data_IF_914937195007
#
_entry.id   IF_914937195007
#
_cell.length_a   1.000
_cell.length_b   1.000
_cell.length_c   1.000
_cell.angle_alpha   90.00
_cell.angle_beta   90.00
_cell.angle_gamma   90.00
#
_symmetry.space_group_name_H-M   'P 1'
#
loop_
_entity.id
_entity.type
_entity.pdbx_description
1 polymer ?
#
# COMPACT_ATOMS: atom_id res chain seq x y z
N UNK A 1 -5.10 -6.80 24.29
CA UNK A 1 -5.14 -7.73 23.76
C UNK A 1 -3.68 -8.23 23.83
N UNK A 2 -3.08 -9.68 24.46
CA UNK A 2 -1.93 -9.86 24.87
C UNK A 2 -1.42 -10.39 23.65
N UNK A 3 -0.08 -10.65 23.16
CA UNK A 3 0.29 -11.08 22.03
C UNK A 3 0.49 -12.81 22.64
N UNK A 4 -0.05 -13.61 20.93
CA UNK A 4 0.17 -15.32 22.11
C UNK A 4 1.60 -15.86 21.73
N UNK A 5 2.23 -16.42 22.11
CA UNK A 5 3.72 -16.89 22.15
C UNK A 5 4.23 -17.00 20.55
N UNK A 6 3.28 -17.46 20.03
CA UNK A 6 3.88 -17.56 18.28
C UNK A 6 4.37 -15.98 17.73
N UNK A 7 3.17 -15.00 18.49
CA UNK A 7 3.25 -13.81 17.95
C UNK A 7 4.60 -12.93 18.53
N UNK A 8 4.59 -13.48 19.39
CA UNK A 8 6.15 -13.09 20.35
C UNK A 8 7.11 -13.42 19.65
N UNK A 9 6.82 -14.97 19.24
CA UNK A 9 8.20 -15.35 18.12
C UNK A 9 8.86 -14.98 17.11
N UNK A 10 7.42 -14.70 16.55
CA UNK A 10 7.24 -14.25 15.00
C UNK A 10 7.91 -12.70 14.48
N UNK A 11 7.49 -12.17 15.85
CA UNK A 11 7.68 -10.97 15.75
C UNK A 11 9.20 -9.88 16.59
N UNK A 12 9.85 -11.29 17.26
CA UNK A 12 10.58 -11.18 18.06
C UNK A 12 11.67 -10.70 17.60
N UNK A 13 12.28 -10.22 16.61
CA UNK A 13 13.19 -8.89 16.00
C UNK A 13 13.02 -7.62 16.00
N UNK A 14 11.46 -7.19 16.02
CA UNK A 14 10.65 -6.22 16.23
C UNK A 14 10.81 -5.53 17.49
N UNK A 15 10.22 -6.64 18.31
CA UNK A 15 10.50 -6.89 19.91
C UNK A 15 11.27 -6.28 20.89
N UNK A 16 12.47 -6.41 19.94
CA UNK A 16 14.44 -5.86 20.76
C UNK A 16 14.38 -4.32 20.41
N UNK A 17 13.71 -4.10 19.19
CA UNK A 17 14.21 -2.78 18.89
C UNK A 17 13.65 -1.66 19.65
N UNK A 18 14.26 -0.62 20.27
CA UNK A 18 13.62 -0.12 21.07
C UNK A 18 13.31 0.53 20.75
N UNK A 19 13.00 1.45 19.40
CA UNK A 19 12.05 2.13 18.82
C UNK A 19 10.70 1.65 18.69
N UNK A 20 10.79 0.20 18.38
CA UNK A 20 9.26 -0.51 18.49
C UNK A 20 8.84 -1.73 19.64
N UNK A 21 9.56 -1.89 20.04
CA UNK A 21 9.24 -2.82 21.22
C UNK A 21 7.80 -3.84 20.78
N UNK A 22 7.12 -4.33 22.33
CA UNK A 22 6.13 -5.38 22.02
C UNK A 22 5.35 -3.77 22.10
N UNK A 23 5.60 -2.88 22.70
CA UNK A 23 4.39 -1.78 22.37
C UNK A 23 4.16 -1.10 21.15
N UNK A 24 5.31 -0.92 20.54
CA UNK A 24 4.79 -1.07 18.91
C UNK A 24 4.36 -2.25 17.98
N UNK A 25 4.68 -3.08 18.47
CA UNK A 25 4.35 -4.18 17.66
C UNK A 25 3.40 -4.29 18.24
N UNK A 26 2.22 -4.11 19.41
CA UNK A 26 1.08 -4.43 19.52
C UNK A 26 0.51 -3.15 18.26
N UNK A 27 0.85 -2.02 18.17
CA UNK A 27 0.11 -0.73 17.66
C UNK A 27 -0.02 -1.45 16.19
N UNK A 28 1.22 -2.26 15.23
CA UNK A 28 1.32 -2.87 14.14
C UNK A 28 -0.30 -3.93 13.97
N UNK A 29 -0.15 -4.95 14.82
CA UNK A 29 -1.36 -5.33 15.16
C UNK A 29 -2.99 -5.09 15.32
N UNK A 30 -3.02 -3.94 15.27
CA UNK A 30 -4.37 -2.99 15.40
C UNK A 30 -4.25 -1.93 14.24
N UNK A 31 -3.12 -1.65 13.81
CA UNK A 31 -2.94 -0.84 12.22
C UNK A 31 -3.93 -1.31 11.24
N UNK A 32 -4.37 -0.78 11.05
CA UNK A 32 -4.92 -0.58 9.23
C UNK A 32 -4.55 0.36 8.13
N UNK A 33 -4.18 -0.74 7.35
CA UNK A 33 -3.28 0.21 5.86
C UNK A 33 -3.96 -0.01 4.64
N UNK A 34 -3.94 0.77 3.85
CA UNK A 34 -4.81 0.82 2.40
C UNK A 34 -3.79 0.75 1.66
N UNK A 35 -3.41 -0.17 0.19
CA UNK A 35 -2.79 0.07 -0.21
C UNK A 35 -3.42 0.04 -1.64
N UNK A 36 -3.10 1.09 -2.39
CA UNK A 36 -3.98 1.31 -3.73
C UNK A 36 -2.96 1.42 -4.78
N UNK A 37 -3.00 0.16 -5.84
CA UNK A 37 -2.16 -0.30 -6.69
C UNK A 37 -1.30 -1.75 -5.83
N UNK A 38 -1.62 -2.71 -6.75
CA UNK A 38 -0.69 -4.06 -6.62
C UNK A 38 0.51 -4.46 -7.35
N UNK A 39 1.03 -3.40 -8.47
CA UNK A 39 1.49 -3.17 -9.10
C UNK A 39 3.06 -3.19 -8.77
N UNK A 40 3.93 -3.23 -9.04
CA UNK A 40 5.26 -2.95 -8.56
C UNK A 40 6.23 -2.31 -7.41
N UNK A 41 5.60 -1.23 -7.05
CA UNK A 41 5.36 -0.39 -5.96
C UNK A 41 4.71 -0.79 -4.69
N UNK A 42 3.37 -1.63 -4.58
CA UNK A 42 2.25 -1.62 -3.80
C UNK A 42 2.67 -3.52 -3.33
N UNK A 43 3.40 -3.80 -4.49
CA UNK A 43 3.64 -5.14 -4.23
C UNK A 43 4.69 -5.55 -3.31
N UNK A 44 5.84 -4.86 -3.24
CA UNK A 44 6.60 -5.18 -1.99
C UNK A 44 6.29 -4.88 -0.83
N UNK A 45 5.69 -3.29 -0.91
CA UNK A 45 4.86 -2.36 0.35
C UNK A 45 3.65 -3.72 0.94
N UNK A 46 2.96 -4.30 0.39
CA UNK A 46 2.00 -5.41 0.91
C UNK A 46 2.75 -6.08 1.32
N UNK A 47 3.62 -6.95 0.92
CA UNK A 47 4.64 -8.04 0.82
C UNK A 47 5.44 -8.27 2.76
N UNK A 48 5.57 -7.13 2.73
CA UNK A 48 6.88 -6.11 3.71
C UNK A 48 5.71 -5.96 5.40
N UNK A 49 4.44 -5.10 5.09
CA UNK A 49 3.30 -5.04 5.46
C UNK A 49 3.10 -6.26 6.40
N UNK A 50 2.84 -7.03 5.54
CA UNK A 50 1.93 -8.12 6.03
C UNK A 50 3.39 -9.16 7.17
N UNK A 51 4.14 -8.84 6.13
CA UNK A 51 5.18 -9.84 7.52
C UNK A 51 5.65 -9.01 8.16
N UNK A 52 5.25 -7.87 8.75
CA UNK A 52 5.47 -7.34 10.27
C UNK A 52 4.51 -7.18 10.52
N UNK A 53 3.31 -7.92 10.52
CA UNK A 53 1.97 -8.12 10.82
C UNK A 53 1.41 -6.98 11.20
N UNK A 54 1.11 -6.20 10.32
CA UNK A 54 -0.43 -5.08 10.19
C UNK A 54 -1.40 -5.91 10.60
N UNK A 55 -2.44 -5.41 11.51
CA UNK A 55 -3.32 -5.97 11.51
C UNK A 55 -4.46 -6.04 10.46
N UNK A 56 -4.73 -5.36 9.80
CA UNK A 56 -5.18 -5.05 8.24
C UNK A 56 -4.59 -4.19 7.23
N UNK A 57 -4.56 -5.21 6.25
CA UNK A 57 -4.70 -4.70 4.78
C UNK A 57 -5.39 -4.85 4.05
N UNK A 58 -5.72 -3.36 3.51
CA UNK A 58 -6.58 -3.27 2.37
C UNK A 58 -5.61 -3.44 0.96
N UNK A 59 -5.91 -3.88 -0.27
CA UNK A 59 -5.73 -3.72 -1.48
C UNK A 59 -6.33 -3.48 -2.40
N UNK A 60 -6.07 -2.39 -3.48
CA UNK A 60 -7.27 -1.94 -4.49
C UNK A 60 -6.35 -2.04 -5.82
N UNK A 61 -6.79 -3.10 -6.62
CA UNK A 61 -6.49 -2.94 -7.88
C UNK A 61 -7.60 -3.60 -8.97
N UNK A 62 -8.03 -2.87 -9.68
CA UNK A 62 -8.60 -3.75 -10.68
C UNK A 62 -8.27 -4.80 -12.15
N UNK A 63 -6.94 -4.50 -12.10
CA UNK A 63 -6.24 -5.37 -13.16
C UNK A 63 -6.04 -7.02 -12.96
N UNK A 64 -5.86 -7.79 -13.68
CA UNK A 64 -5.37 -9.40 -13.65
C UNK A 64 -4.10 -9.44 -13.89
N UNK A 65 -3.30 -10.30 -13.12
CA UNK A 65 -2.00 -10.49 -13.79
C UNK A 65 -1.61 -11.27 -14.81
N UNK A 66 -0.32 -10.26 -15.69
CA UNK A 66 0.05 -10.47 -16.74
C UNK A 66 1.42 -11.36 -16.66
N UNK A 67 1.56 -11.72 -17.30
CA UNK A 67 3.45 -12.51 -17.55
C UNK A 67 4.36 -11.25 -17.92
N UNK A 68 4.39 -10.34 -18.43
CA UNK A 68 4.83 -8.87 -18.38
C UNK A 68 5.06 -7.91 -16.96
N UNK A 69 4.45 -8.25 -16.02
CA UNK A 69 4.21 -8.19 -14.74
C UNK A 69 5.02 -8.61 -13.46
N UNK A 70 5.75 -9.38 -14.38
CA UNK A 70 6.24 -10.84 -13.04
C UNK A 70 7.87 -10.35 -12.81
N UNK A 71 8.35 -9.27 -13.63
CA UNK A 71 9.37 -8.86 -13.57
C UNK A 71 9.81 -7.89 -12.70
N UNK A 72 8.65 -7.55 -11.78
CA UNK A 72 8.86 -6.54 -10.74
C UNK A 72 7.58 -6.56 -9.95
N UNK A 73 6.34 -7.32 -10.16
CA UNK A 73 5.18 -7.47 -9.10
C UNK A 73 5.51 -8.59 -8.29
N UNK A 74 6.15 -8.71 -7.32
CA UNK A 74 6.91 -9.97 -7.04
C UNK A 74 5.77 -10.88 -6.10
N UNK A 75 5.02 -10.00 -5.75
CA UNK A 75 3.62 -10.77 -5.02
C UNK A 75 2.94 -11.70 -6.08
N UNK A 76 2.89 -11.60 -6.99
CA UNK A 76 2.60 -12.61 -7.95
C UNK A 76 3.19 -13.52 -8.38
N UNK A 77 2.84 -14.65 -8.75
CA UNK A 77 3.70 -15.72 -9.56
C UNK A 77 3.07 -16.12 -10.69
N UNK A 78 3.60 -17.16 -11.71
CA UNK A 78 3.72 -17.43 -13.10
C UNK A 78 2.07 -18.63 -12.66
N UNK A 79 1.90 -18.83 -11.57
CA UNK A 79 0.62 -19.49 -11.55
C UNK A 79 -0.58 -18.18 -11.25
N UNK A 80 -0.44 -17.28 -11.34
CA UNK A 80 -1.37 -16.50 -10.87
C UNK A 80 -1.71 -15.42 -12.20
N UNK A 81 -1.20 -16.01 -13.70
CA UNK A 81 -1.49 -15.16 -14.59
C UNK A 81 -3.26 -15.31 -15.28
N UNK A 82 -3.92 -14.24 -15.12
CA UNK A 82 -5.36 -14.30 -15.69
C UNK A 82 -5.89 -14.08 -13.74
N UNK A 83 -5.52 -14.16 -12.89
CA UNK A 83 -6.15 -14.35 -11.50
C UNK A 83 -5.90 -12.62 -11.83
N UNK A 84 -7.14 -11.92 -11.06
CA UNK A 84 -7.05 -10.87 -10.34
C UNK A 84 -6.07 -10.51 -9.46
N UNK A 85 -5.11 -9.45 -9.63
CA UNK A 85 -4.28 -8.69 -9.04
C UNK A 85 -4.39 -8.87 -7.41
N UNK A 86 -5.41 -8.37 -6.41
CA UNK A 86 -5.89 -8.16 -5.66
C UNK A 86 -6.04 -9.82 -4.88
N UNK A 87 -6.51 -10.79 -5.09
CA UNK A 87 -6.88 -12.25 -4.98
C UNK A 87 -5.43 -12.67 -4.82
N UNK A 88 -4.79 -12.54 -5.95
CA UNK A 88 -3.34 -13.10 -6.33
C UNK A 88 -2.21 -12.43 -4.45
N UNK A 89 -2.82 -11.29 -4.68
CA UNK A 89 -1.51 -10.73 -3.74
C UNK A 89 -2.18 -11.06 -2.23
N UNK A 90 -3.82 -11.25 -1.96
CA UNK A 90 -4.28 -11.61 -0.70
C UNK A 90 -3.74 -13.38 0.07
N UNK A 91 -3.83 -13.97 -1.73
CA UNK A 91 -3.47 -15.24 -0.86
C UNK A 91 -1.67 -15.52 -0.46
N UNK A 92 -0.76 -14.48 -1.52
CA UNK A 92 0.55 -14.11 -0.81
C UNK A 92 0.41 -14.17 0.92
N UNK A 93 -0.28 -13.05 0.40
CA UNK A 93 0.40 -12.58 2.00
C UNK A 93 -0.12 -13.26 3.08
N UNK A 94 -1.34 -14.10 2.96
CA UNK A 94 -1.83 -14.94 3.82
C UNK A 94 -0.96 -15.84 4.22
N UNK A 95 -0.28 -16.60 2.88
CA UNK A 95 0.59 -17.92 3.43
C UNK A 95 1.82 -17.15 3.50
N UNK A 96 2.06 -16.23 3.77
CA UNK A 96 3.10 -15.34 4.40
C UNK A 96 3.09 -14.98 5.96
N UNK A 97 2.04 -14.51 6.33
CA UNK A 97 1.15 -14.46 7.53
C UNK A 97 -0.27 -14.06 7.60
N UNK A 98 -0.81 -15.42 8.28
CA UNK A 98 -2.20 -15.66 8.45
C UNK A 98 -2.93 -15.09 9.49
N UNK A 99 -2.01 -14.16 10.72
CA UNK A 99 -3.07 -13.24 11.53
C UNK A 99 -3.05 -11.80 10.45
N UNK A 100 -2.91 -11.54 9.24
CA UNK A 100 -3.16 -10.44 8.61
C UNK A 100 -4.67 -10.93 8.28
N UNK A 101 -5.47 -9.73 8.16
CA UNK A 101 -6.37 -9.27 7.76
C UNK A 101 -6.52 -9.01 6.23
N UNK A 102 -6.50 -9.46 5.46
CA UNK A 102 -7.00 -8.67 3.55
C UNK A 102 -8.09 -8.82 3.15
N UNK A 103 -8.64 -7.37 3.14
CA UNK A 103 -9.37 -7.22 2.58
C UNK A 103 -8.73 -6.19 0.98
N UNK A 104 -9.82 -7.09 -0.23
CA UNK A 104 -9.54 -7.20 -1.08
C UNK A 104 -10.33 -6.81 -2.08
N UNK A 105 -9.93 -5.40 -2.69
CA UNK A 105 -10.99 -4.43 -3.53
C UNK A 105 -10.31 -4.46 -4.73
N UNK A 106 -11.39 -5.41 -5.87
CA UNK A 106 -11.37 -5.02 -7.40
C UNK A 106 -11.67 -4.16 -7.98
N UNK A 107 -11.27 -3.08 -8.01
CA UNK A 107 -11.83 -1.66 -8.63
C UNK A 107 -11.14 -0.55 -8.70
N UNK A 108 -11.17 0.46 -10.18
CA UNK A 108 -10.49 1.61 -10.16
C UNK A 108 -10.76 2.44 -8.65
N UNK A 109 -10.10 3.39 -8.45
CA UNK A 109 -10.24 4.31 -7.60
C UNK A 109 -10.71 5.41 -8.17
N UNK A 110 -11.70 6.52 -7.80
CA UNK A 110 -12.36 7.48 -8.45
C UNK A 110 -12.82 8.71 -7.39
N UNK A 111 -13.04 9.62 -7.98
CA UNK A 111 -13.84 10.54 -6.90
C UNK A 111 -14.69 10.45 -6.34
N UNK A 112 -15.92 9.26 -6.73
CA UNK A 112 -17.18 8.98 -6.08
C UNK A 112 -16.73 8.02 -4.97
N UNK A 113 -15.61 7.01 -5.06
CA UNK A 113 -15.51 6.29 -4.25
C UNK A 113 -14.21 6.08 -3.21
N UNK A 114 -13.26 6.37 -3.40
CA UNK A 114 -12.16 7.32 -2.80
C UNK A 114 -12.01 7.56 -1.32
N UNK A 115 -12.96 8.52 -1.36
CA UNK A 115 -13.01 9.21 0.34
C UNK A 115 -13.42 8.33 1.35
N UNK A 116 -14.85 7.56 0.84
CA UNK A 116 -15.56 6.75 1.79
C UNK A 116 -13.99 5.56 2.11
N UNK A 117 -13.54 4.66 0.98
CA UNK A 117 -12.76 3.95 1.10
C UNK A 117 -11.67 3.99 2.11
N UNK A 118 -10.81 5.50 2.06
CA UNK A 118 -9.68 5.66 2.70
C UNK A 118 -10.04 6.07 4.35
N UNK A 119 -11.54 6.59 4.59
CA UNK A 119 -11.74 6.70 6.10
C UNK A 119 -11.46 5.63 7.02
N UNK A 120 -11.80 4.34 6.57
CA UNK A 120 -11.64 2.96 7.48
C UNK A 120 -10.12 2.38 7.39
N UNK A 121 -9.35 3.33 7.09
CA UNK A 121 -8.18 3.24 6.86
C UNK A 121 -7.19 4.26 8.18
N UNK A 122 -5.72 3.62 8.54
CA UNK A 122 -5.11 4.48 9.65
C UNK A 122 -3.83 5.31 8.37
N UNK A 123 -3.63 4.76 7.86
CA UNK A 123 -2.49 4.90 6.74
C UNK A 123 -2.77 4.61 5.22
N UNK A 124 -2.38 5.43 4.03
CA UNK A 124 -2.80 4.90 3.12
C UNK A 124 -1.50 5.05 2.64
N UNK A 125 -0.84 3.63 1.36
CA UNK A 125 -0.55 4.13 0.45
C UNK A 125 -0.65 4.08 -1.07
N UNK A 126 -0.09 4.96 -1.69
CA UNK A 126 0.10 5.05 -2.99
C UNK A 126 0.71 4.02 -3.37
N UNK A 127 1.08 3.05 -4.49
CA UNK A 127 1.52 1.99 -5.70
C UNK A 127 1.07 2.65 -6.67
N UNK A 128 0.81 3.60 -6.86
CA UNK A 128 0.03 4.03 -8.88
C UNK A 128 0.78 4.49 -9.43
N UNK A 129 1.16 3.91 -10.42
CA UNK A 129 1.96 4.12 -11.53
C UNK A 129 1.03 5.45 -12.98
N UNK A 130 0.30 6.33 -12.36
CA UNK A 130 -0.10 6.81 -13.18
C UNK A 130 -0.35 8.25 -12.32
N UNK A 131 -0.32 9.49 -12.46
CA UNK A 131 -0.55 11.25 -12.25
C UNK A 131 -1.91 10.89 -11.97
N UNK A 132 -3.47 11.34 -12.83
CA UNK A 132 -4.50 11.26 -12.52
C UNK A 132 -4.87 10.67 -10.65
N UNK A 133 -4.18 8.99 -10.51
CA UNK A 133 -4.88 8.78 -9.49
C UNK A 133 -3.61 9.44 -8.22
N UNK A 134 -2.41 9.34 -8.57
CA UNK A 134 -1.73 10.10 -7.11
C UNK A 134 -2.07 11.43 -6.88
N UNK A 135 -2.91 12.42 -7.80
CA UNK A 135 -3.66 13.54 -7.74
C UNK A 135 -4.86 13.03 -6.82
N UNK A 136 -5.32 12.53 -6.99
CA UNK A 136 -7.04 12.24 -6.66
C UNK A 136 -6.55 11.55 -5.00
N UNK A 137 -5.62 10.84 -4.66
CA UNK A 137 -5.55 9.97 -3.44
C UNK A 137 -4.49 10.61 -2.38
N UNK A 138 -3.73 11.66 -3.37
CA UNK A 138 -3.34 13.11 -2.41
C UNK A 138 -5.14 14.08 -2.02
N UNK A 139 -5.34 14.59 -3.06
CA UNK A 139 -6.60 15.39 -2.40
C UNK A 139 -7.69 14.60 -1.58
N UNK A 140 -7.90 13.15 -1.97
CA UNK A 140 -8.87 12.36 -0.84
C UNK A 140 -8.17 12.60 0.42
N UNK A 141 -6.58 11.84 0.80
CA UNK A 141 -6.28 12.33 2.13
C UNK A 141 -6.21 13.28 2.82
N UNK A 142 -5.83 14.44 1.79
CA UNK A 142 -6.25 16.33 2.68
C UNK A 142 -7.33 15.83 3.38
N UNK A 143 -8.18 16.25 2.68
CA UNK A 143 -9.73 16.35 2.90
C UNK A 143 -10.04 15.31 3.93
N UNK A 144 -9.93 13.96 3.95
CA UNK A 144 -10.05 13.01 5.41
C UNK A 144 -9.26 13.08 5.79
N UNK A 145 -7.81 13.93 6.50
CA UNK A 145 -6.89 14.27 7.01
C UNK A 145 -5.96 12.71 7.56
N UNK A 146 -6.11 12.10 6.49
CA UNK A 146 -5.11 10.69 6.28
C UNK A 146 -3.87 10.83 5.64
N UNK A 147 -2.99 10.08 6.85
CA UNK A 147 -1.35 10.08 6.16
C UNK A 147 -0.98 9.21 4.92
N UNK A 148 -0.46 9.49 4.39
CA UNK A 148 -0.30 8.47 2.94
C UNK A 148 1.37 8.99 2.99
N UNK A 149 1.85 7.15 2.14
CA UNK A 149 3.26 7.27 1.03
C UNK A 149 3.02 7.45 0.11
N UNK A 150 3.84 8.06 -1.36
CA UNK A 150 3.54 8.28 -2.46
C UNK A 150 4.47 7.90 -2.40
N UNK A 151 4.82 6.86 -3.74
CA UNK A 151 5.78 6.42 -4.45
C UNK A 151 5.97 6.57 -6.02
N UNK A 152 6.90 6.66 -6.41
CA UNK A 152 6.84 6.93 -7.83
C UNK A 152 8.84 6.87 -8.55
N UNK A 153 8.19 5.78 -9.93
CA UNK A 153 9.55 5.48 -10.61
C UNK A 153 9.73 5.92 -11.64
N UNK A 154 10.14 6.65 -12.35
CA UNK A 154 10.69 6.99 -13.72
C UNK A 154 12.10 6.72 -14.06
N UNK A 155 12.48 5.71 -15.21
CA UNK A 155 13.50 4.99 -15.45
C UNK A 155 14.37 4.44 -14.25
N UNK A 156 15.72 5.40 -14.20
CA UNK A 156 17.04 5.01 -12.70
C UNK A 156 16.37 5.98 -11.77
N UNK A 157 15.29 6.80 -11.30
CA UNK A 157 14.90 7.42 -10.92
C UNK A 157 13.84 7.42 -9.51
N UNK A 158 14.07 7.51 -8.59
CA UNK A 158 12.60 6.71 -7.49
C UNK A 158 12.80 7.68 -6.61
N UNK A 159 11.18 8.34 -6.66
CA UNK A 159 10.97 9.69 -5.02
C UNK A 159 9.70 9.06 -4.33
N UNK A 160 10.23 9.60 -3.04
CA UNK A 160 9.42 8.71 -2.23
C UNK A 160 9.08 10.18 -1.37
N UNK A 161 7.78 9.99 -0.93
CA UNK A 161 7.09 11.60 -0.20
C UNK A 161 6.13 10.48 0.75
N UNK A 162 6.23 11.10 2.19
CA UNK A 162 5.03 10.70 3.17
C UNK A 162 4.63 12.25 3.91
N UNK A 163 3.32 12.24 4.06
CA UNK A 163 2.43 13.59 4.16
C UNK A 163 1.69 13.03 5.42
N UNK A 164 2.01 13.75 6.35
CA UNK A 164 1.50 13.78 7.74
C UNK A 164 0.49 15.02 8.07
N UNK A 165 -0.85 14.85 8.16
CA UNK A 165 -1.92 16.09 8.31
C UNK A 165 -1.54 17.02 9.56
N UNK A 166 -1.31 18.10 8.55
CA UNK A 166 -0.69 19.41 9.92
C UNK A 166 1.21 19.57 10.03
N UNK A 167 1.48 18.48 9.38
CA UNK A 167 2.71 18.66 9.31
C UNK A 167 3.28 18.46 7.72
N UNK A 168 3.73 19.61 7.27
CA UNK A 168 4.74 19.70 6.15
C UNK A 168 3.48 19.43 4.64
N UNK A 169 4.65 19.63 3.60
CA UNK A 169 3.60 20.22 2.46
C UNK A 169 2.86 18.47 1.66
N UNK A 170 2.08 18.84 1.33
CA UNK A 170 1.66 17.75 0.44
C UNK A 170 1.67 17.67 -1.09
N UNK A 171 1.22 16.27 -1.74
CA UNK A 171 1.72 16.31 -3.13
C UNK A 171 1.11 17.49 -3.93
N UNK A 172 0.66 18.20 -3.50
CA UNK A 172 -0.14 19.21 -4.69
C UNK A 172 0.84 20.62 -4.47
N UNK A 173 1.43 21.00 -3.17
CA UNK A 173 2.04 21.56 -2.87
C UNK A 173 3.18 21.73 -3.03
N UNK A 174 4.26 20.47 -4.36
CA UNK A 174 5.32 19.97 -4.37
C UNK A 174 5.28 19.91 -6.01
N UNK A 175 3.90 19.33 -6.54
CA UNK A 175 3.35 19.21 -7.80
C UNK A 175 2.20 19.76 -8.18
N UNK A 176 2.28 21.45 -8.07
CA UNK A 176 1.24 22.01 -8.67
C UNK A 176 -0.17 21.07 -9.31
N UNK A 177 0.74 20.93 -10.64
CA UNK A 177 -0.48 20.59 -11.75
C UNK A 177 0.07 18.98 -12.22
N UNK A 178 -0.86 17.92 -12.65
CA UNK A 178 -0.03 16.67 -13.63
C UNK A 178 0.82 17.45 -14.75
N UNK A 179 1.70 16.62 -14.98
CA UNK A 179 2.41 16.72 -17.00
C UNK A 179 1.78 16.68 -17.63
N UNK A 180 2.01 17.26 -18.76
CA UNK A 180 1.08 17.11 -19.96
C UNK A 180 0.88 15.64 -20.09
N UNK A 181 0.02 14.96 -20.78
CA UNK A 181 -0.35 13.53 -20.71
C UNK A 181 0.89 13.39 -22.04
N UNK A 182 1.41 14.16 -22.54
CA UNK A 182 2.61 13.61 -23.63
C UNK A 182 3.68 13.52 -22.95
N UNK A 183 4.26 14.34 -21.81
CA UNK A 183 5.56 14.35 -21.23
C UNK A 183 5.93 13.05 -20.78
N UNK A 184 5.06 11.90 -20.28
CA UNK A 184 5.35 10.98 -19.30
C UNK A 184 5.37 9.62 -20.17
N UNK A 185 6.49 8.70 -20.71
CA UNK A 185 6.21 7.53 -21.30
C UNK A 185 4.88 6.76 -20.23
N UNK A 186 4.24 5.75 -20.75
CA UNK A 186 2.97 5.14 -20.15
C UNK A 186 3.62 3.81 -19.91
N UNK A 187 3.84 3.45 -18.54
CA UNK A 187 3.86 1.63 -18.53
C UNK A 187 3.27 0.27 -19.54
#
# INVERSE_FOLDING_TARGET
MAMTDEQIERYSRHIILKEVGAKGQKKLLKGKVLIIGAGGLGAPAAMYLAAAGVGTIGIVDADEVDLSNLQRQIIHSTADIGKAKVKSAKETMNAMNPDVEVKTYRMFVDASNIRELIREYDFIIDGTDNFPAKFLINDACVLEKKPFSHAGIIRFKGQLMTYVPGEGPCYRCVFKNPPPKDAVPTC
#
